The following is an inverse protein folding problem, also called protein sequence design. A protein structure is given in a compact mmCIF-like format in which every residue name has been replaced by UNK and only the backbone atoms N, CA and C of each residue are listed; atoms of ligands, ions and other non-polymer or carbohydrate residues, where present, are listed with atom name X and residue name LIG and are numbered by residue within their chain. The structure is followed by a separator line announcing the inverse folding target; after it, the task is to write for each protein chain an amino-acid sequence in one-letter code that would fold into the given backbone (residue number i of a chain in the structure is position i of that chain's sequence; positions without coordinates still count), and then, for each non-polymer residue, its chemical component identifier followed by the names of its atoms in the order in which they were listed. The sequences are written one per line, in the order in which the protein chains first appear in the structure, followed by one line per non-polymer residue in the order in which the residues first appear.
data_IF_036024827122
#
_entry.id   IF_036024827122
#
_cell.length_a   1.000
_cell.length_b   1.000
_cell.length_c   1.000
_cell.angle_alpha   90.00
_cell.angle_beta   90.00
_cell.angle_gamma   90.00
#
_symmetry.space_group_name_H-M   'P 1'
#
loop_
_entity.id
_entity.type
_entity.pdbx_description
1 polymer ?
#
# COMPACT_ATOMS: atom_id res chain seq x y z
N UNK A 1 0.37 -7.96 11.53
CA UNK A 1 0.41 -7.45 10.11
C UNK A 1 0.04 -8.55 9.12
N UNK A 2 -0.73 -8.62 7.92
CA UNK A 2 -0.57 -9.40 6.76
C UNK A 2 0.77 -10.12 6.63
N UNK A 3 1.81 -9.16 6.61
CA UNK A 3 3.41 -10.03 6.12
C UNK A 3 3.42 -11.26 7.49
N UNK A 4 3.20 -10.89 8.37
CA UNK A 4 3.78 -11.94 10.06
C UNK A 4 2.94 -13.41 9.72
N UNK A 5 1.67 -13.06 9.11
CA UNK A 5 0.83 -14.29 8.53
C UNK A 5 1.12 -14.99 7.47
N UNK A 6 1.73 -14.47 6.50
CA UNK A 6 2.56 -15.34 5.56
C UNK A 6 2.31 -14.57 4.47
N UNK A 7 1.09 -13.41 4.03
CA UNK A 7 0.61 -13.08 2.97
C UNK A 7 1.92 -12.21 2.10
N UNK A 8 1.82 -12.49 1.02
CA UNK A 8 2.71 -11.25 -0.37
C UNK A 8 1.78 -9.75 -0.05
N UNK A 9 2.47 -8.97 0.43
CA UNK A 9 1.69 -7.95 0.64
C UNK A 9 2.46 -6.74 -0.55
N UNK A 10 1.64 -5.53 -1.30
CA UNK A 10 2.06 -4.49 -1.76
C UNK A 10 1.18 -3.40 -1.26
N UNK A 11 1.82 -2.49 -0.49
CA UNK A 11 1.18 -1.69 0.54
C UNK A 11 1.36 -0.47 -0.51
N UNK A 12 0.20 0.75 -0.38
CA UNK A 12 0.71 1.73 -1.18
C UNK A 12 -0.54 2.79 -0.42
N UNK A 13 0.14 4.38 -0.58
CA UNK A 13 -0.71 5.64 0.10
C UNK A 13 -0.17 6.66 -0.49
N UNK A 14 -0.93 7.70 -0.29
CA UNK A 14 -0.62 8.82 -0.97
C UNK A 14 0.32 9.81 -0.42
N UNK A 15 0.23 9.51 1.14
CA UNK A 15 0.93 10.44 1.93
C UNK A 15 2.11 9.70 2.19
N UNK A 16 3.25 10.36 2.07
CA UNK A 16 4.55 10.31 2.49
C UNK A 16 5.09 10.01 4.07
N UNK A 17 4.38 11.23 4.69
CA UNK A 17 3.98 11.07 6.19
C UNK A 17 3.84 9.81 6.50
N UNK A 18 2.64 8.92 6.38
CA UNK A 18 2.29 7.69 6.45
C UNK A 18 3.16 6.59 5.81
N UNK A 19 3.30 6.75 5.10
CA UNK A 19 4.39 5.66 4.19
C UNK A 19 6.23 5.87 5.30
N UNK A 20 6.15 6.95 5.43
CA UNK A 20 7.76 6.78 6.60
C UNK A 20 7.79 5.66 7.75
N UNK A 21 6.45 5.99 8.08
CA UNK A 21 6.47 5.06 9.59
C UNK A 21 6.61 3.55 8.58
N UNK A 22 5.69 3.63 7.35
CA UNK A 22 5.22 1.98 7.42
C UNK A 22 7.20 1.34 6.62
N UNK A 23 7.82 2.22 6.18
CA UNK A 23 9.12 1.92 5.60
C UNK A 23 9.90 1.63 6.94
N UNK A 24 9.84 2.91 7.60
CA UNK A 24 11.10 2.42 8.86
C UNK A 24 10.47 1.26 9.66
N UNK A 25 9.06 0.52 9.60
CA UNK A 25 8.73 -0.67 10.39
C UNK A 25 9.55 -2.09 9.38
N UNK A 26 9.29 -1.58 7.97
CA UNK A 26 10.67 -2.93 7.12
C UNK A 26 11.86 -2.42 7.00
N UNK A 27 12.24 -1.40 7.49
CA UNK A 27 13.88 -1.35 7.70
C UNK A 27 14.35 -2.04 8.67
N UNK A 28 13.08 -2.06 10.14
CA UNK A 28 14.07 -2.27 11.35
C UNK A 28 13.90 -3.72 11.16
N UNK A 29 13.10 -4.54 10.48
CA UNK A 29 12.63 -6.19 10.44
C UNK A 29 12.96 -6.37 9.37
N UNK A 30 13.92 -5.81 8.60
CA UNK A 30 14.44 -6.33 7.13
C UNK A 30 15.54 -7.68 7.21
N UNK A 31 15.51 -8.35 8.50
CA UNK A 31 16.74 -9.48 8.66
C UNK A 31 15.42 -10.45 8.12
N UNK A 32 13.69 -10.25 8.59
CA UNK A 32 13.14 -11.10 8.45
C UNK A 32 12.90 -11.02 6.94
N UNK A 33 12.70 -12.35 6.14
CA UNK A 33 12.23 -12.45 5.06
C UNK A 33 11.00 -11.80 4.67
N UNK A 34 9.97 -12.28 5.49
CA UNK A 34 8.94 -11.62 4.88
C UNK A 34 8.71 -9.96 5.09
N UNK A 35 9.49 -9.66 6.49
CA UNK A 35 9.47 -7.82 5.53
C UNK A 35 10.64 -7.51 4.69
N UNK A 36 11.25 -8.57 4.37
CA UNK A 36 12.49 -7.85 3.30
C UNK A 36 12.07 -7.85 1.64
N UNK A 37 10.57 -9.09 1.52
CA UNK A 37 10.10 -8.68 0.58
C UNK A 37 8.46 -8.09 0.32
N UNK A 38 8.39 -6.88 1.58
CA UNK A 38 7.07 -6.52 1.48
C UNK A 38 7.03 -5.32 0.69
N UNK A 39 6.34 -5.10 -0.22
CA UNK A 39 6.48 -3.58 -1.47
C UNK A 39 5.64 -2.47 -0.79
N UNK A 40 6.32 -1.62 -0.51
CA UNK A 40 6.04 -0.14 -0.22
C UNK A 40 6.18 0.90 -0.66
N UNK A 41 5.37 1.51 -1.66
CA UNK A 41 5.16 2.53 -2.57
C UNK A 41 4.25 3.57 -2.47
N UNK A 42 4.15 4.99 -3.00
CA UNK A 42 3.25 5.77 -3.02
C UNK A 42 2.23 5.34 -4.03
N UNK A 43 1.42 5.41 -3.55
CA UNK A 43 -0.28 5.03 -4.80
C UNK A 43 -1.19 5.77 -3.99
N UNK A 44 -1.77 7.46 -5.05
CA UNK A 44 -2.94 7.79 -5.53
C UNK A 44 -4.22 6.99 -5.90
N UNK A 45 -5.39 7.00 -5.33
CA UNK A 45 -6.72 6.48 -5.91
C UNK A 45 -6.71 7.16 -7.53
N UNK A 46 -6.81 8.23 -7.33
CA UNK A 46 -6.47 9.20 -8.68
C UNK A 46 -6.11 9.11 -10.29
N UNK A 47 -5.16 8.43 -9.67
CA UNK A 47 -3.89 8.06 -10.45
C UNK A 47 -2.85 6.15 -10.31
N UNK A 48 -3.99 5.47 -9.57
CA UNK A 48 -3.59 4.09 -9.08
C UNK A 48 -3.23 2.99 -10.12
N UNK A 49 -3.67 3.13 -11.29
CA UNK A 49 -3.68 2.11 -12.71
C UNK A 49 -2.22 2.41 -13.10
N UNK A 50 -1.93 3.70 -13.53
CA UNK A 50 -0.86 3.93 -13.36
C UNK A 50 0.54 4.03 -12.43
N UNK A 51 0.48 4.19 -11.34
CA UNK A 51 1.61 4.23 -10.87
C UNK A 51 1.62 2.88 -10.12
N UNK A 52 0.42 1.82 -9.68
CA UNK A 52 1.27 0.52 -9.61
C UNK A 52 1.11 -0.55 -10.70
N UNK A 53 1.28 -0.29 -12.00
CA UNK A 53 1.50 -0.94 -13.30
C UNK A 53 2.42 -1.63 -13.34
N UNK A 54 3.42 -1.13 -12.94
CA UNK A 54 4.89 -2.25 -12.66
C UNK A 54 4.51 -3.00 -11.32
N UNK A 55 3.76 -2.95 -10.23
CA UNK A 55 4.03 -3.68 -9.05
C UNK A 55 2.63 -4.68 -9.51
N UNK A 56 1.76 -4.53 -10.24
CA UNK A 56 0.67 -6.01 -10.36
C UNK A 56 1.09 -7.48 -11.09
N UNK A 57 1.16 -7.98 -10.16
CA UNK A 57 1.99 -9.72 -10.62
C UNK A 57 0.71 -10.05 -11.60
N UNK A 58 0.89 -10.23 -12.80
CA UNK A 58 0.21 -10.46 -14.05
C UNK A 58 -1.07 -9.97 -14.29
N UNK A 59 -1.72 -11.07 -13.81
CA UNK A 59 -3.65 -10.41 -13.87
C UNK A 59 -4.29 -8.99 -12.97
N UNK A 60 -3.46 -9.41 -11.33
CA UNK A 60 -4.60 -8.53 -10.71
C UNK A 60 -3.52 -8.70 -9.25
N UNK A 61 -4.18 -9.06 -8.08
CA UNK A 61 -3.74 -8.90 -6.84
C UNK A 61 -5.42 -10.10 -6.27
N UNK A 62 -5.09 -10.75 -5.30
CA UNK A 62 -6.28 -11.85 -4.90
C UNK A 62 -6.99 -10.98 -3.79
N UNK A 63 -6.55 -10.23 -3.32
CA UNK A 63 -7.27 -9.11 -2.74
C UNK A 63 -6.87 -7.63 -2.41
N UNK A 64 -8.12 -7.14 -2.12
CA UNK A 64 -7.42 -5.45 -2.20
C UNK A 64 -8.19 -5.31 -0.90
N UNK A 65 -7.48 -4.44 -0.11
CA UNK A 65 -7.86 -3.53 0.93
C UNK A 65 -8.34 -2.25 1.18
N UNK A 66 -9.45 -1.92 1.59
CA UNK A 66 -9.28 -0.42 2.41
C UNK A 66 -10.02 -0.15 3.33
N UNK A 67 -9.31 -0.14 4.58
CA UNK A 67 -10.20 -0.54 5.93
C UNK A 67 -9.71 1.18 6.85
N UNK A 68 -10.70 1.45 8.15
CA UNK A 68 -10.37 2.35 8.43
C UNK A 68 -10.90 3.52 8.46
N UNK A 69 -11.82 3.67 7.60
CA UNK A 69 -12.61 5.01 7.08
C UNK A 69 -11.37 5.80 5.87
N UNK A 70 -10.38 5.22 5.39
CA UNK A 70 -9.33 5.99 4.61
C UNK A 70 -10.08 6.33 3.54
N UNK A 71 -11.25 5.72 2.18
CA UNK A 71 -11.82 6.27 1.70
C UNK A 71 -12.47 7.26 1.62
N UNK A 72 -12.72 7.68 2.89
CA UNK A 72 -13.87 8.87 2.89
C UNK A 72 -13.14 9.93 3.16
N UNK A 73 -11.89 10.12 2.93
CA UNK A 73 -10.77 11.27 3.25
C UNK A 73 -10.69 12.18 1.88
N UNK A 74 -11.33 11.28 0.44
CA UNK A 74 -11.25 11.79 -0.65
C UNK A 74 -12.67 12.49 -0.42
N UNK A 75 -11.85 13.53 -0.98
CA UNK A 75 -13.35 14.76 -0.89
C UNK A 75 -14.47 14.64 -2.12
N UNK A 76 -15.24 15.00 -2.35
CA UNK A 76 -16.36 15.34 -3.34
C UNK A 76 -15.73 16.69 -4.09
N UNK A 77 -15.00 16.90 -4.80
CA UNK A 77 -13.69 17.82 -5.72
C UNK A 77 -15.11 18.87 -6.59
N UNK A 78 -16.15 18.47 -6.53
CA UNK A 78 -17.39 19.39 -7.23
C UNK A 78 -18.42 19.75 -6.30
N UNK A 79 -18.54 19.08 -5.27
CA UNK A 79 -19.41 19.48 -4.34
C UNK A 79 -21.11 19.44 -5.01
N UNK A 80 -21.69 18.43 -4.67
CA UNK A 80 -23.21 18.25 -5.07
C UNK A 80 -24.26 19.12 -3.71
#
# INVERSE_FOLDING_TARGET
MLVEEGFSVVSVDASDKMLKYALKTRWNRRKEPAFDKWVIEEGNWLSLEQEISSLRPGKGFDAVICLGNSFAHLPDFKGT
#
